data_IF_899847015011
#
_entry.id   IF_899847015011
#
_cell.length_a   1.000
_cell.length_b   1.000
_cell.length_c   1.000
_cell.angle_alpha   90.00
_cell.angle_beta   90.00
_cell.angle_gamma   90.00
#
_symmetry.space_group_name_H-M   'P 1'
#
loop_
_entity.id
_entity.type
_entity.pdbx_description
1 polymer ?
#
# COMPACT_ATOMS: atom_id res chain seq x y z
N UNK A 1 3.77 -11.75 8.66
CA UNK A 1 3.80 -11.26 6.87
C UNK A 1 3.66 -12.68 6.08
N UNK A 2 3.39 -12.29 4.96
CA UNK A 2 3.41 -13.55 4.00
C UNK A 2 4.61 -13.41 2.81
N UNK A 3 5.30 -11.98 3.11
CA UNK A 3 6.69 -12.06 2.34
C UNK A 3 6.67 -11.65 0.33
N UNK A 4 5.40 -11.39 0.18
CA UNK A 4 5.03 -11.37 -1.07
C UNK A 4 5.72 -10.02 -1.84
N UNK A 5 5.39 -9.04 -0.80
CA UNK A 5 6.43 -7.85 -1.04
C UNK A 5 7.84 -7.21 -1.08
N UNK A 6 8.56 -8.69 -0.36
CA UNK A 6 9.55 -8.60 -0.62
C UNK A 6 9.83 -9.17 -1.88
N UNK A 7 9.64 -10.18 -2.15
CA UNK A 7 9.86 -11.09 -3.36
C UNK A 7 9.35 -9.66 -4.94
N UNK A 8 8.55 -9.06 -4.81
CA UNK A 8 8.00 -8.28 -6.26
C UNK A 8 8.58 -6.97 -6.35
N UNK A 9 9.44 -6.32 -4.85
CA UNK A 9 10.14 -5.48 -4.97
C UNK A 9 11.68 -5.31 -6.09
N UNK A 10 11.70 -4.68 -7.20
CA UNK A 10 12.50 -4.68 -8.46
C UNK A 10 13.88 -4.37 -7.64
N UNK A 11 13.61 -3.37 -6.76
CA UNK A 11 14.94 -2.41 -6.11
C UNK A 11 15.63 -3.34 -5.29
N UNK A 12 14.71 -3.77 -4.43
CA UNK A 12 15.20 -4.62 -3.14
C UNK A 12 15.09 -3.50 -1.70
N UNK A 13 14.13 -2.47 -2.15
CA UNK A 13 13.92 -1.74 -0.75
C UNK A 13 13.00 -2.47 0.39
N UNK A 14 12.66 -4.03 0.38
CA UNK A 14 11.74 -4.18 1.39
C UNK A 14 13.01 -5.32 2.23
N UNK A 15 12.94 -5.28 3.34
CA UNK A 15 13.19 -6.37 4.30
C UNK A 15 12.38 -6.92 5.34
N UNK A 16 12.53 -8.35 5.57
CA UNK A 16 12.03 -9.03 6.56
C UNK A 16 12.53 -8.36 8.08
N UNK A 17 11.41 -7.97 8.93
CA UNK A 17 11.84 -7.99 10.60
C UNK A 17 11.36 -8.33 11.33
N UNK A 18 11.40 -8.46 12.66
CA UNK A 18 10.68 -9.12 13.53
C UNK A 18 9.91 -7.84 14.42
N UNK A 19 8.77 -7.95 14.45
CA UNK A 19 7.47 -6.94 15.38
C UNK A 19 8.24 -7.53 16.91
N UNK A 20 7.33 -6.59 17.98
CA UNK A 20 7.94 -6.82 19.30
C UNK A 20 7.46 -7.90 20.06
N UNK A 21 6.75 -8.61 19.45
CA UNK A 21 6.62 -9.93 19.47
C UNK A 21 7.29 -10.74 19.30
N UNK A 22 8.22 -10.62 18.30
CA UNK A 22 8.87 -11.83 17.15
C UNK A 22 8.23 -12.51 16.03
N UNK A 23 7.23 -11.62 15.70
CA UNK A 23 6.42 -12.11 14.92
C UNK A 23 6.96 -11.45 12.85
N UNK A 24 7.36 -12.25 12.03
CA UNK A 24 8.22 -11.51 10.89
C UNK A 24 7.00 -10.54 10.09
N UNK A 25 7.75 -9.33 10.18
CA UNK A 25 7.04 -8.21 9.64
C UNK A 25 7.91 -7.62 8.85
N UNK A 26 7.25 -7.34 7.40
CA UNK A 26 7.83 -6.31 5.84
C UNK A 26 8.17 -4.89 6.87
N UNK A 27 9.30 -4.51 5.81
CA UNK A 27 9.65 -2.70 6.33
C UNK A 27 10.20 -2.40 5.63
N UNK A 28 9.88 -1.15 4.81
CA UNK A 28 10.63 -0.67 3.71
C UNK A 28 11.59 0.52 3.65
N UNK A 29 12.77 0.08 3.19
CA UNK A 29 14.12 1.07 3.20
C UNK A 29 13.60 2.10 2.54
N UNK A 30 13.19 3.44 2.88
CA UNK A 30 13.00 4.59 2.53
C UNK A 30 14.05 4.89 1.28
N UNK A 31 15.53 5.17 1.45
CA UNK A 31 16.18 5.57 0.86
C UNK A 31 16.27 4.94 -0.19
N UNK A 32 15.98 3.95 -0.54
CA UNK A 32 16.04 2.53 -1.80
C UNK A 32 14.93 3.03 -2.41
N UNK A 33 13.85 3.06 -1.69
CA UNK A 33 12.26 2.70 -2.19
C UNK A 33 11.83 3.70 -3.45
N UNK A 34 11.90 3.43 -4.64
CA UNK A 34 11.63 4.23 -6.12
C UNK A 34 10.16 4.88 -6.06
N UNK A 35 9.41 4.10 -4.81
CA UNK A 35 7.79 5.20 -5.24
C UNK A 35 7.24 4.20 -6.00
N UNK A 36 7.27 3.06 -6.81
CA UNK A 36 6.82 2.40 -8.13
C UNK A 36 5.31 1.72 -7.31
N UNK A 37 4.84 1.62 -6.20
CA UNK A 37 3.69 1.14 -6.18
C UNK A 37 3.26 -0.38 -6.04
N UNK A 38 4.32 -1.45 -6.62
CA UNK A 38 4.22 -2.59 -6.91
C UNK A 38 4.13 -3.18 -5.95
N UNK A 39 4.29 -3.25 -4.24
CA UNK A 39 4.24 -3.74 -3.07
C UNK A 39 2.64 -3.56 -2.68
N UNK A 40 2.17 -2.63 -3.06
CA UNK A 40 0.67 -1.99 -2.65
C UNK A 40 0.02 -2.90 -3.49
N UNK A 41 -0.07 -2.82 -4.34
CA UNK A 41 -0.88 -3.90 -5.46
C UNK A 41 -0.84 -5.22 -5.05
N UNK A 42 0.80 -5.77 -5.18
CA UNK A 42 0.92 -7.01 -4.77
C UNK A 42 0.03 -7.72 -3.45
N UNK A 43 -0.06 -6.72 -2.19
CA UNK A 43 -0.17 -7.02 -0.49
C UNK A 43 -1.75 -6.82 -0.72
N UNK A 44 -2.31 -8.77 -0.46
CA UNK A 44 -3.47 -8.73 -0.52
C UNK A 44 -4.40 -8.17 0.90
N UNK A 45 -3.46 -7.90 1.64
CA UNK A 45 -4.10 -7.35 2.93
C UNK A 45 -4.07 -5.93 3.13
N UNK A 46 -3.57 -5.08 2.36
CA UNK A 46 -3.69 -3.82 2.42
C UNK A 46 -2.73 -3.16 3.15
N UNK A 47 -1.38 -3.90 3.52
CA UNK A 47 -0.73 -3.91 4.74
C UNK A 47 0.67 -3.06 4.14
N UNK A 48 0.84 -2.42 3.06
CA UNK A 48 1.20 -1.30 2.54
C UNK A 48 0.88 -0.83 1.42
N UNK A 49 1.42 0.86 1.87
CA UNK A 49 0.18 2.12 0.97
C UNK A 49 1.74 2.66 0.33
N UNK A 50 1.35 3.16 -0.39
CA UNK A 50 2.03 4.24 -1.24
C UNK A 50 2.05 5.78 -0.92
N UNK A 51 3.09 6.25 -0.25
CA UNK A 51 3.12 7.87 0.18
C UNK A 51 2.51 9.07 -0.84
N UNK A 52 1.37 9.64 -0.42
CA UNK A 52 0.51 10.71 -1.53
C UNK A 52 -0.19 9.61 -2.77
N UNK A 53 -0.10 8.51 -2.18
CA UNK A 53 -0.95 7.69 -3.07
C UNK A 53 -1.77 6.59 -2.55
N UNK A 54 -1.93 7.15 -1.21
CA UNK A 54 -2.84 5.81 -0.58
C UNK A 54 -4.08 5.64 -1.25
N UNK A 55 -4.54 4.52 -1.05
CA UNK A 55 -6.10 4.10 -1.47
C UNK A 55 -7.03 4.92 -1.22
N UNK A 56 -7.35 5.38 0.14
CA UNK A 56 -8.33 6.61 0.44
C UNK A 56 -8.40 7.85 -0.46
N UNK A 57 -6.92 8.14 -0.73
CA UNK A 57 -6.56 9.59 -1.86
C UNK A 57 -7.19 9.39 -3.03
N UNK A 58 -6.85 8.05 -3.64
CA UNK A 58 -7.21 7.52 -5.15
C UNK A 58 -8.72 7.62 -4.84
N UNK A 59 -9.29 6.93 -4.51
CA UNK A 59 -10.85 6.84 -4.18
C UNK A 59 -11.35 8.46 -4.11
N UNK A 60 -10.90 9.20 -3.25
CA UNK A 60 -11.04 10.40 -3.02
C UNK A 60 -11.12 11.38 -4.58
N UNK A 61 -10.00 11.42 -5.32
CA UNK A 61 -10.29 11.31 -6.42
C UNK A 61 -11.13 10.93 -7.33
N UNK A 62 -10.98 9.65 -7.59
CA UNK A 62 -12.18 9.06 -8.30
C UNK A 62 -13.25 9.60 -8.27
N UNK A 63 -14.10 9.41 -6.61
CA UNK A 63 -15.19 9.80 -6.17
C UNK A 63 -15.53 11.35 -6.80
N UNK A 64 -14.62 12.55 -6.74
CA UNK A 64 -14.83 13.44 -6.98
C UNK A 64 -15.34 13.90 -8.84
N UNK A 65 -14.29 12.74 -9.33
CA UNK A 65 -14.99 12.66 -11.03
C UNK A 65 -15.94 12.05 -11.16
N UNK A 66 -16.32 11.28 -10.69
CA UNK A 66 -17.43 9.70 -10.68
C UNK A 66 -18.09 10.00 -9.61
N UNK A 67 -19.01 10.29 -8.98
CA UNK A 67 -19.18 9.89 -7.81
C UNK A 67 -20.48 8.79 -7.45
N UNK A 68 -19.91 8.26 -6.76
CA UNK A 68 -20.75 7.08 -6.64
C UNK A 68 -22.28 6.96 -6.18
N UNK A 69 -23.21 6.51 -6.78
CA UNK A 69 -24.80 6.29 -6.80
C UNK A 69 -24.91 6.12 -5.40
N UNK A 70 -24.57 5.99 -4.70
CA UNK A 70 -24.70 5.58 -3.45
C UNK A 70 -24.43 7.36 -2.49
N UNK A 71 -23.92 8.36 -3.22
CA UNK A 71 -23.67 9.72 -2.71
C UNK A 71 -24.85 10.54 -3.09
N UNK A 72 -25.74 10.00 -4.17
CA UNK A 72 -26.45 10.46 -5.30
C UNK A 72 -27.44 10.74 -4.29
N UNK A 73 -27.97 10.48 -2.92
CA UNK A 73 -29.08 10.59 -2.37
C UNK A 73 -29.07 10.68 -0.99
N UNK A 74 -27.81 11.40 -0.27
CA UNK A 74 -27.53 12.71 0.58
C UNK A 74 -27.91 13.83 0.62
N UNK A 75 -29.61 13.97 0.74
CA UNK A 75 -30.22 15.32 1.14
C UNK A 75 -30.12 15.54 2.70
#
# INVERSE_FOLDING_TARGET
GCGKCIQTCPFGAIKEVQDRFGNPKAEVIDTVCQGCGICTVTCPQGAVQLEHFTDNQILAEVNALCPPKMFANYE
#
